data_IF_673952182405
#
_entry.id   IF_673952182405
#
_cell.length_a   1.000
_cell.length_b   1.000
_cell.length_c   1.000
_cell.angle_alpha   90.00
_cell.angle_beta   90.00
_cell.angle_gamma   90.00
#
_symmetry.space_group_name_H-M   'P 1'
#
loop_
_entity.id
_entity.type
_entity.pdbx_description
1 polymer ?
#
# COMPACT_ATOMS: atom_id res chain seq x y z
N UNK A 1 -1.46 -14.48 18.59
CA UNK A 1 -0.79 -15.06 17.81
C UNK A 1 0.46 -15.34 17.66
N UNK A 2 1.09 -16.21 16.95
CA UNK A 2 1.95 -16.23 16.77
C UNK A 2 2.92 -15.21 15.48
N UNK A 3 4.09 -14.50 16.09
CA UNK A 3 4.70 -13.60 15.04
C UNK A 3 4.86 -14.05 13.95
N UNK A 4 4.58 -14.42 12.18
CA UNK A 4 4.87 -15.40 11.55
C UNK A 4 6.30 -14.35 10.79
N UNK A 5 7.70 -15.18 10.53
CA UNK A 5 8.47 -14.43 9.19
C UNK A 5 7.84 -14.95 8.21
N UNK A 6 7.49 -13.77 7.47
CA UNK A 6 7.69 -13.81 5.66
C UNK A 6 8.83 -14.52 5.49
N UNK A 7 8.89 -14.77 4.06
CA UNK A 7 9.44 -16.10 3.63
C UNK A 7 10.43 -15.04 2.47
N UNK A 8 11.57 -15.33 2.39
CA UNK A 8 12.17 -14.24 1.28
C UNK A 8 11.74 -14.06 0.46
N UNK A 9 12.19 -12.56 -0.18
CA UNK A 9 11.66 -12.52 -1.69
C UNK A 9 12.08 -13.73 -2.82
N UNK A 10 12.91 -14.09 -2.58
CA UNK A 10 13.37 -15.43 -3.39
C UNK A 10 12.30 -16.57 -3.45
N UNK A 11 11.74 -16.58 -2.76
CA UNK A 11 10.77 -17.86 -2.51
C UNK A 11 9.16 -17.34 -3.03
N UNK A 12 9.00 -16.47 -2.38
CA UNK A 12 7.81 -15.58 -2.59
C UNK A 12 7.88 -14.01 -3.01
N UNK A 13 8.31 -13.77 -4.15
CA UNK A 13 8.47 -13.26 -4.84
C UNK A 13 7.08 -11.76 -5.18
N UNK A 14 5.87 -12.57 -5.31
CA UNK A 14 4.54 -11.50 -5.45
C UNK A 14 3.44 -12.45 -4.37
N UNK A 15 3.02 -11.10 -3.93
CA UNK A 15 1.85 -11.08 -2.79
C UNK A 15 0.79 -10.77 -3.48
N UNK A 16 -0.69 -11.38 -2.86
CA UNK A 16 -1.68 -10.80 -3.20
C UNK A 16 -2.36 -10.16 -1.61
N UNK A 17 -3.08 -9.09 -2.01
CA UNK A 17 -3.64 -8.82 -0.75
C UNK A 17 -4.97 -7.91 -0.74
N UNK A 18 -5.73 -8.83 -0.30
CA UNK A 18 -7.16 -8.34 -0.39
C UNK A 18 -7.81 -7.49 0.87
N UNK A 19 -8.61 -6.88 0.68
CA UNK A 19 -8.97 -5.80 1.92
C UNK A 19 -7.84 -4.90 2.45
N UNK A 20 -6.96 -4.61 1.33
CA UNK A 20 -5.93 -3.31 1.73
C UNK A 20 -5.92 -2.00 2.32
N UNK A 21 -4.97 -1.53 3.04
CA UNK A 21 -4.90 0.21 2.36
C UNK A 21 -3.32 0.47 2.84
N UNK A 22 -3.05 1.39 2.53
CA UNK A 22 -2.09 2.56 2.20
C UNK A 22 -1.77 3.09 3.44
N UNK A 23 -0.59 3.03 4.46
CA UNK A 23 -0.06 3.45 5.74
C UNK A 23 0.77 4.51 5.41
N UNK A 24 0.85 5.20 5.71
CA UNK A 24 2.39 6.27 5.76
C UNK A 24 2.71 6.37 7.29
N UNK A 25 3.78 6.46 7.89
CA UNK A 25 4.69 6.56 8.78
C UNK A 25 4.72 7.73 9.09
N UNK A 26 5.25 8.29 9.93
CA UNK A 26 5.88 9.63 11.03
C UNK A 26 7.19 9.85 9.85
N UNK A 27 7.46 8.80 9.78
CA UNK A 27 9.13 9.04 8.70
C UNK A 27 8.73 9.15 7.52
N UNK A 28 7.52 8.95 7.09
CA UNK A 28 7.32 9.34 5.50
C UNK A 28 7.06 7.93 4.69
N UNK A 29 7.53 6.93 5.31
CA UNK A 29 7.54 6.00 4.93
C UNK A 29 6.46 4.93 4.85
N UNK A 30 5.49 4.86 3.10
CA UNK A 30 4.41 3.79 3.08
C UNK A 30 4.12 2.40 3.39
N UNK A 31 3.17 1.61 3.45
CA UNK A 31 3.35 0.60 4.09
C UNK A 31 1.90 -0.20 3.50
N UNK A 32 2.15 -1.26 3.05
CA UNK A 32 0.37 -1.53 2.45
C UNK A 32 0.59 -2.66 3.73
N UNK A 33 -0.61 -2.88 4.49
CA UNK A 33 -1.73 -3.89 5.03
C UNK A 33 -2.71 -4.28 4.42
N UNK A 34 -2.95 -5.57 4.50
CA UNK A 34 -3.75 -6.05 4.39
C UNK A 34 -4.31 -8.14 4.37
N UNK A 35 -5.19 -8.44 3.82
CA UNK A 35 -5.33 -9.73 4.03
C UNK A 35 -5.05 -10.84 3.27
N UNK A 36 -3.72 -12.10 3.18
CA UNK A 36 -3.66 -12.66 2.16
C UNK A 36 -4.80 -13.48 1.79
N UNK A 37 -5.25 -13.59 0.62
CA UNK A 37 -6.58 -14.86 0.61
C UNK A 37 -6.23 -15.72 0.51
N UNK A 38 -4.51 -16.03 0.04
CA UNK A 38 -4.20 -18.00 0.25
C UNK A 38 -4.65 -18.40 1.13
N UNK A 39 -4.52 -17.62 2.30
CA UNK A 39 -4.35 -18.46 4.14
C UNK A 39 -4.89 -17.46 5.04
N UNK A 40 -5.97 -16.66 4.78
CA UNK A 40 -6.75 -15.99 5.22
C UNK A 40 -5.39 -14.71 6.23
N UNK A 41 -4.30 -14.52 6.24
CA UNK A 41 -3.58 -13.90 7.07
C UNK A 41 -3.46 -12.84 6.90
N UNK A 42 -3.43 -11.66 8.27
CA UNK A 42 -3.05 -10.68 7.93
C UNK A 42 -1.56 -10.24 7.67
N UNK A 43 -1.17 -9.16 6.98
CA UNK A 43 -0.12 -8.74 6.54
C UNK A 43 0.72 -7.26 6.37
N UNK A 44 1.66 -6.64 6.79
CA UNK A 44 2.14 -5.91 6.66
C UNK A 44 3.70 -5.71 5.75
N UNK A 45 3.47 -5.20 4.82
CA UNK A 45 4.99 -4.83 4.07
C UNK A 45 5.86 -3.95 4.28
N UNK A 46 6.93 -4.16 3.93
CA UNK A 46 8.25 -3.39 4.03
C UNK A 46 7.78 -2.34 3.55
N UNK A 47 8.70 -0.78 2.84
CA UNK A 47 8.13 0.43 2.77
C UNK A 47 8.00 0.03 1.52
N UNK A 48 7.31 1.20 0.88
CA UNK A 48 6.73 0.76 -0.81
C UNK A 48 8.01 1.90 -1.24
N UNK A 49 8.71 1.45 -2.54
CA UNK A 49 8.67 2.45 -3.42
C UNK A 49 8.52 3.08 -4.49
N UNK A 50 7.72 2.08 -4.91
CA UNK A 50 6.46 2.39 -6.16
C UNK A 50 5.08 1.50 -5.73
N UNK A 51 4.29 2.68 -5.87
CA UNK A 51 2.57 2.30 -5.75
C UNK A 51 2.49 2.40 -7.22
N UNK A 52 1.20 1.86 -8.23
CA UNK A 52 0.47 1.94 -9.13
C UNK A 52 -0.99 1.60 -8.77
N UNK A 53 -1.70 2.51 -8.57
CA UNK A 53 -3.17 2.47 -7.91
C UNK A 53 -4.07 2.58 -9.30
N UNK A 54 -3.40 2.53 -10.50
CA UNK A 54 -4.59 2.30 -11.54
C UNK A 54 -4.18 0.71 -11.83
N UNK A 55 -2.61 0.07 -12.10
CA UNK A 55 -2.86 -1.37 -12.01
C UNK A 55 -3.48 -1.88 -10.66
N UNK A 56 -2.87 -1.53 -9.70
CA UNK A 56 -3.44 -1.95 -8.25
C UNK A 56 -2.21 -2.61 -7.92
N UNK A 57 -0.51 -2.68 -7.95
CA UNK A 57 0.59 -2.85 -7.72
C UNK A 57 1.71 -2.25 -6.86
N UNK A 58 1.86 -2.66 -5.55
CA UNK A 58 2.52 -2.01 -5.52
C UNK A 58 4.36 -2.85 -5.03
N UNK A 59 5.52 -2.11 -5.58
CA UNK A 59 6.90 -2.90 -5.21
C UNK A 59 7.56 -1.95 -3.87
N UNK A 60 8.36 -3.00 -3.27
CA UNK A 60 8.53 -2.38 -1.97
C UNK A 60 9.90 -2.56 -1.87
N UNK A 61 10.79 -1.84 -0.89
CA UNK A 61 11.92 -1.70 -0.54
C UNK A 61 12.98 -2.87 -0.81
N UNK A 62 11.84 -4.34 -0.43
CA UNK A 62 13.35 -5.52 -0.89
C UNK A 62 12.45 -6.23 -2.09
N UNK A 63 12.29 -5.47 -3.11
CA UNK A 63 11.88 -6.05 -4.57
C UNK A 63 10.42 -6.76 -5.12
N UNK A 64 10.09 -7.15 -3.56
CA UNK A 64 8.66 -7.77 -3.71
C UNK A 64 7.28 -7.06 -4.09
N UNK A 65 6.79 -7.66 -5.10
CA UNK A 65 5.50 -6.98 -6.07
C UNK A 65 4.51 -7.34 -5.14
N UNK A 66 3.64 -6.52 -4.52
CA UNK A 66 2.10 -7.06 -4.05
C UNK A 66 1.33 -6.03 -4.87
N UNK A 67 0.34 -7.61 -5.40
CA UNK A 67 -0.92 -7.06 -5.95
C UNK A 67 -1.93 -7.06 -5.34
N UNK A 68 -3.04 -5.81 -5.17
CA UNK A 68 -3.79 -5.68 -4.56
C UNK A 68 -5.15 -5.62 -4.78
N UNK A 69 -6.56 -6.56 -4.52
CA UNK A 69 -7.33 -7.15 -4.64
C UNK A 69 -8.13 -6.36 -4.55
N UNK A 70 -9.58 -6.07 -5.09
CA UNK A 70 -10.70 -5.66 -4.69
C UNK A 70 -10.47 -4.53 -4.04
N UNK A 71 -11.60 -3.93 -3.42
CA UNK A 71 -11.70 -2.63 -2.48
C UNK A 71 -10.93 -2.39 -1.69
N UNK A 72 -10.35 -1.27 -1.19
CA UNK A 72 -9.89 -0.89 0.06
C UNK A 72 -10.17 -0.37 1.10
N UNK A 73 -9.96 -1.72 1.62
CA UNK A 73 -11.44 -1.76 3.06
C UNK A 73 -10.55 -1.88 4.25
N UNK A 74 -11.46 -1.53 5.32
CA UNK A 74 -10.68 -1.84 6.93
C UNK A 74 -11.59 -3.14 6.95
N UNK A 75 -10.89 -4.29 8.07
CA UNK A 75 -11.12 -5.05 8.12
C UNK A 75 -10.65 -5.15 9.86
N UNK A 76 -11.65 -5.83 10.69
CA UNK A 76 -10.82 -6.13 12.28
C UNK A 76 -9.64 -6.72 12.00
N UNK A 77 -9.30 -7.55 11.28
CA UNK A 77 -8.15 -8.34 11.32
C UNK A 77 -7.37 -7.30 10.61
N UNK A 78 -7.32 -6.39 9.35
CA UNK A 78 -6.56 -5.49 9.17
C UNK A 78 -5.62 -4.30 9.63
N UNK A 79 -7.16 -3.96 10.57
CA UNK A 79 -7.00 -3.29 12.18
C UNK A 79 -5.50 -3.40 13.10
N UNK A 80 -6.56 -4.61 13.42
CA UNK A 80 -5.59 -5.40 14.36
C UNK A 80 -4.24 -5.50 13.88
N UNK A 81 -3.69 -6.25 12.90
CA UNK A 81 -2.57 -6.34 12.25
C UNK A 81 -1.63 -5.24 12.10
N UNK A 82 -2.44 -4.18 11.79
CA UNK A 82 -1.43 -2.67 11.98
C UNK A 82 -0.98 -2.22 13.26
N UNK A 83 -2.36 -2.40 14.21
CA UNK A 83 -1.65 -1.69 15.06
C UNK A 83 -0.76 -2.78 16.21
N UNK A 84 -0.36 -4.12 15.45
CA UNK A 84 0.45 -4.88 16.49
C UNK A 84 2.02 -4.54 15.41
N UNK A 85 1.85 -4.40 14.61
CA UNK A 85 2.71 -4.12 13.76
C UNK A 85 3.39 -2.87 14.03
N UNK A 86 2.81 -2.19 14.43
CA UNK A 86 3.10 -0.38 14.99
C UNK A 86 3.64 -0.80 16.48
N UNK A 87 3.29 -1.29 16.85
CA UNK A 87 3.83 -1.76 18.73
C UNK A 87 4.89 -2.55 18.79
N UNK A 88 4.94 -3.60 17.21
CA UNK A 88 6.42 -4.16 17.40
C UNK A 88 7.71 -3.07 16.65
N UNK A 89 7.27 -2.08 15.91
CA UNK A 89 8.00 -1.48 15.07
C UNK A 89 8.30 0.13 16.07
N UNK A 90 7.65 0.13 16.92
CA UNK A 90 7.33 1.85 17.63
C UNK A 90 7.36 2.78 17.35
N UNK A 91 6.40 2.32 15.50
CA UNK A 91 5.31 3.58 15.09
C UNK A 91 4.18 3.98 15.87
N UNK A 92 4.81 5.25 16.37
CA UNK A 92 3.77 6.44 17.16
C UNK A 92 2.44 7.06 15.94
N UNK A 93 2.78 7.13 15.53
CA UNK A 93 2.28 7.87 14.29
C UNK A 93 2.45 7.61 13.04
N UNK A 94 1.02 7.92 12.33
CA UNK A 94 0.57 7.22 11.27
C UNK A 94 -1.04 8.19 10.39
N UNK A 95 -0.81 7.81 8.83
CA UNK A 95 -1.84 8.26 8.52
C UNK A 95 -1.88 7.58 7.57
N UNK A 96 -3.82 7.19 7.20
CA UNK A 96 -3.74 6.23 6.20
C UNK A 96 -4.48 7.26 5.13
N UNK A 97 -3.54 7.21 3.65
CA UNK A 97 -3.06 7.92 2.49
C UNK A 97 -4.18 7.20 1.77
N UNK A 98 -4.29 6.16 1.79
CA UNK A 98 -5.36 4.83 0.84
C UNK A 98 -6.19 5.55 -0.18
N UNK A 99 -6.68 6.90 0.34
CA UNK A 99 -8.40 7.49 -0.24
C UNK A 99 -7.77 8.37 -1.01
N UNK A 100 -6.70 9.41 -0.36
CA UNK A 100 -5.80 10.30 -1.56
C UNK A 100 -5.11 9.88 -2.41
N UNK A 101 -4.60 8.74 -2.88
CA UNK A 101 -3.70 7.52 -3.87
C UNK A 101 -5.02 7.66 -4.56
N UNK A 102 -5.88 7.12 -4.31
CA UNK A 102 -7.27 6.52 -4.61
C UNK A 102 -7.97 7.89 -5.50
N UNK A 103 -8.03 9.15 -4.94
CA UNK A 103 -8.80 10.33 -5.42
C UNK A 103 -7.91 11.04 -6.11
N UNK A 104 -6.44 10.73 -6.74
CA UNK A 104 -5.44 10.88 -7.50
C UNK A 104 -6.19 10.74 -8.83
N UNK A 105 -6.68 10.64 -9.73
CA UNK A 105 -6.71 10.18 -11.26
C UNK A 105 -5.55 11.05 -11.77
N UNK A 106 -4.87 10.20 -12.18
CA UNK A 106 -3.36 10.96 -12.64
C UNK A 106 -4.30 11.02 -14.30
N UNK A 107 -4.78 12.11 -14.36
CA UNK A 107 -5.48 12.70 -15.56
C UNK A 107 -5.01 13.60 -15.42
N UNK A 108 -3.17 14.53 -14.70
CA UNK A 108 -3.04 15.70 -15.62
C UNK A 108 -2.90 15.95 -17.07
N UNK A 109 -3.79 15.88 -17.78
CA UNK A 109 -4.19 16.73 -18.83
C UNK A 109 -3.61 17.89 -18.63
N UNK A 110 -2.62 18.84 -18.51
CA UNK A 110 -2.16 20.12 -18.45
C UNK A 110 -2.33 20.70 -20.78
N UNK A 111 -3.67 20.27 -20.80
CA UNK A 111 -3.91 21.15 -21.98
C UNK A 111 -3.50 22.61 -22.04
N UNK A 112 -2.00 23.08 -21.83
CA UNK A 112 -1.58 23.85 -22.43
C UNK A 112 -2.40 24.58 -23.78
N UNK A 113 -4.00 25.17 -23.71
CA UNK A 113 -4.28 25.85 -24.34
C UNK A 113 -3.21 27.26 -24.85
N UNK A 114 -2.33 27.23 -25.27
CA UNK A 114 -1.72 28.29 -26.03
C UNK A 114 -2.49 29.02 -27.14
N UNK A 115 -3.49 29.78 -26.85
CA UNK A 115 -4.20 31.06 -27.86
C UNK A 115 -3.33 31.56 -27.55
N UNK A 116 -2.19 32.07 -28.49
CA UNK A 116 -1.27 33.26 -28.59
C UNK A 116 -2.13 33.83 -30.17
N UNK A 117 -2.09 34.73 -29.98
CA UNK A 117 -2.28 35.98 -31.19
C UNK A 117 -3.28 35.90 -32.49
N UNK A 118 -3.93 36.96 -32.45
CA UNK A 118 -4.13 37.83 -33.07
C UNK A 118 -5.59 38.55 -33.18
N UNK A 119 -5.70 40.05 -32.97
CA UNK A 119 -4.71 41.33 -33.10
C UNK A 119 -5.00 42.38 -33.88
#
# INVERSE_FOLDING_TARGET
MAIWRPAPVNDEPEVTLASWRVLQTEVGDCHLVGIRPDNLTGRVSSPILKLDMTSLVGVTSTGRVYRLLGPAQWTSDTRYVWEQWCEMYQVCEWRDVTDELLATPMCRHHCADADGSKG
#
